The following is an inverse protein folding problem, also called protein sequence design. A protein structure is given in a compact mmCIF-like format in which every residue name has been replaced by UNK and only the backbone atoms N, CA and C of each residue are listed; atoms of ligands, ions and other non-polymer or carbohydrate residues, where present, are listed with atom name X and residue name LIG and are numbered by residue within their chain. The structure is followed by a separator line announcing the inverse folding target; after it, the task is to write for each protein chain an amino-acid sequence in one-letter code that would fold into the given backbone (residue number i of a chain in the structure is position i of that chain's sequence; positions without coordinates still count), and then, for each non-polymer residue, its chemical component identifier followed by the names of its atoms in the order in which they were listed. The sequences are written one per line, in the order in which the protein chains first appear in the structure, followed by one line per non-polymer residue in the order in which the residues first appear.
data_IF_289919227486
#
_entry.id   IF_289919227486
#
_cell.length_a   1.000
_cell.length_b   1.000
_cell.length_c   1.000
_cell.angle_alpha   90.00
_cell.angle_beta   90.00
_cell.angle_gamma   90.00
#
_symmetry.space_group_name_H-M   'P 1'
#
loop_
_entity.id
_entity.type
_entity.pdbx_description
1 polymer ?
#
# COMPACT_ATOMS: atom_id res chain seq x y z
N UNK A 1 10.03 0.17 -2.05
CA UNK A 1 8.97 1.46 -0.98
C UNK A 1 7.50 1.36 -1.73
N UNK A 2 7.01 1.01 -2.76
CA UNK A 2 5.53 0.78 -3.16
C UNK A 2 5.18 -0.83 -2.55
N UNK A 3 5.51 -1.85 -2.84
CA UNK A 3 5.34 -2.78 -2.14
C UNK A 3 5.64 -3.06 -0.23
N UNK A 4 6.66 -2.15 0.32
CA UNK A 4 7.11 -2.47 1.41
C UNK A 4 5.42 -1.69 2.38
N UNK A 5 5.29 -0.06 2.17
CA UNK A 5 4.20 0.12 2.62
C UNK A 5 2.96 -0.25 1.89
N UNK A 6 2.89 -0.63 0.54
CA UNK A 6 1.16 -1.47 0.15
C UNK A 6 1.13 -2.79 1.58
N UNK A 7 1.75 -3.47 1.58
CA UNK A 7 1.97 -4.80 2.59
C UNK A 7 1.45 -4.33 3.78
N UNK A 8 2.62 -3.55 4.27
CA UNK A 8 2.00 -2.69 5.58
C UNK A 8 0.49 -2.29 5.80
N UNK A 9 0.01 -1.49 4.67
CA UNK A 9 -1.36 -0.63 4.81
C UNK A 9 -2.45 -2.06 4.52
N UNK A 10 -2.13 -3.06 3.93
CA UNK A 10 -3.01 -4.31 3.81
C UNK A 10 -2.86 -5.14 5.06
N UNK A 11 -1.86 -4.91 5.72
CA UNK A 11 -1.56 -5.41 7.34
C UNK A 11 -2.33 -4.76 8.04
N UNK A 12 -2.94 -3.85 8.04
CA UNK A 12 -4.00 -3.06 8.83
C UNK A 12 -2.65 -2.44 9.26
N UNK A 13 -1.31 -2.44 9.15
CA UNK A 13 -0.55 -1.52 10.66
C UNK A 13 -0.82 -0.31 10.26
N UNK A 14 -0.83 0.34 8.79
CA UNK A 14 -0.79 1.91 8.63
C UNK A 14 -1.88 1.95 7.67
N UNK A 15 -1.75 3.39 7.59
CA UNK A 15 -2.85 3.90 6.47
C UNK A 15 -2.05 4.44 5.36
N UNK A 16 -2.63 4.32 4.49
CA UNK A 16 -2.09 5.26 3.13
C UNK A 16 -1.87 6.75 3.49
N UNK A 17 -2.34 7.30 4.37
CA UNK A 17 -2.25 8.70 4.50
C UNK A 17 -0.54 9.01 5.69
N UNK A 18 -0.08 8.08 6.07
CA UNK A 18 0.82 7.92 7.01
C UNK A 18 2.06 7.65 6.29
N UNK A 19 1.85 7.36 4.61
CA UNK A 19 2.89 7.50 4.18
C UNK A 19 3.56 8.57 3.48
N UNK A 20 4.78 8.58 3.91
CA UNK A 20 5.70 10.13 3.40
C UNK A 20 4.85 9.98 1.40
N UNK A 21 4.52 11.64 1.51
CA UNK A 21 4.32 12.40 0.37
C UNK A 21 4.80 11.87 -1.02
N UNK A 22 6.33 11.83 -0.88
CA UNK A 22 7.33 11.22 -2.10
C UNK A 22 6.91 9.89 -2.32
N UNK A 23 6.50 8.90 -1.49
CA UNK A 23 6.44 7.54 -1.73
C UNK A 23 4.55 7.51 -2.27
N UNK A 24 3.69 8.30 -1.57
CA UNK A 24 2.43 7.81 -1.76
C UNK A 24 1.79 7.35 -3.52
N UNK A 25 2.17 7.91 -4.23
CA UNK A 25 2.07 7.92 -5.56
C UNK A 25 2.43 6.54 -6.26
N UNK A 26 3.81 5.54 -5.84
CA UNK A 26 4.29 4.75 -5.72
C UNK A 26 3.86 3.90 -5.03
N UNK A 27 3.20 3.71 -4.06
CA UNK A 27 2.67 2.90 -2.97
C UNK A 27 1.21 2.94 -3.55
N UNK A 28 0.81 4.03 -3.92
CA UNK A 28 -0.92 4.06 -4.62
C UNK A 28 -1.20 3.07 -5.97
N UNK A 29 0.02 3.31 -6.61
CA UNK A 29 0.06 2.30 -7.73
C UNK A 29 0.58 1.24 -7.38
N UNK A 30 0.98 0.67 -6.83
CA UNK A 30 1.37 -0.83 -6.48
C UNK A 30 0.17 -1.39 -5.51
N UNK A 31 -0.37 -0.74 -4.81
CA UNK A 31 -2.09 -0.78 -4.12
C UNK A 31 -3.15 -1.12 -5.35
N UNK A 32 -2.96 -0.34 -6.72
CA UNK A 32 -3.41 -0.64 -7.65
C UNK A 32 -3.49 -1.80 -8.49
N UNK A 33 -2.09 -2.10 -8.94
CA UNK A 33 -1.45 -3.24 -9.43
C UNK A 33 -1.37 -4.63 -8.54
N UNK A 34 -1.35 -4.56 -7.18
CA UNK A 34 -1.91 -5.36 -6.55
C UNK A 34 -3.17 -5.12 -5.74
N UNK A 35 -4.27 -5.39 -6.16
CA UNK A 35 -5.55 -5.47 -5.39
C UNK A 35 -5.41 -6.42 -4.56
N UNK A 36 -5.87 -6.46 -3.19
CA UNK A 36 -6.00 -7.30 -2.12
C UNK A 36 -7.21 -8.67 -2.49
N UNK A 37 -6.44 -9.35 -2.79
CA UNK A 37 -7.55 -10.97 -3.15
C UNK A 37 -8.09 -11.35 -1.83
N UNK A 38 -9.13 -10.73 -1.55
CA UNK A 38 -10.40 -11.02 -0.89
C UNK A 38 -10.96 -12.27 -1.01
N UNK A 39 -9.90 -13.74 -1.77
CA UNK A 39 -10.41 -15.10 -2.03
C UNK A 39 -9.90 -15.88 -0.66
N UNK A 40 -10.45 -15.98 0.46
CA UNK A 40 -10.00 -17.03 1.72
C UNK A 40 -10.93 -16.91 2.72
#
# INVERSE_FOLDING_TARGET
MGAFYGLRIRAGIMTLEEVPAFWRAKVDKWLVDNPENKER
#
